data_IF_576424769595
#
_entry.id   IF_576424769595
#
_cell.length_a   1.000
_cell.length_b   1.000
_cell.length_c   1.000
_cell.angle_alpha   90.00
_cell.angle_beta   90.00
_cell.angle_gamma   90.00
#
_symmetry.space_group_name_H-M   'P 1'
#
loop_
_entity.id
_entity.type
_entity.pdbx_description
1 polymer ?
#
# COMPACT_ATOMS: atom_id res chain seq x y z
N UNK A 1 19.16 1.80 15.52
CA UNK A 1 19.30 2.60 14.51
C UNK A 1 18.09 2.52 13.65
N UNK A 2 17.32 4.10 13.08
CA UNK A 2 16.29 3.78 12.34
C UNK A 2 16.81 3.04 10.89
N UNK A 3 16.26 2.01 10.66
CA UNK A 3 16.38 1.01 9.18
C UNK A 3 15.79 2.22 8.35
N UNK A 4 16.84 2.39 7.27
CA UNK A 4 16.42 3.10 6.10
C UNK A 4 16.77 1.89 4.96
N UNK A 5 15.28 2.00 4.56
CA UNK A 5 15.11 0.88 3.22
C UNK A 5 15.05 1.75 1.99
N UNK A 6 15.29 1.33 0.97
CA UNK A 6 15.46 2.13 -0.06
C UNK A 6 14.22 1.76 -1.11
N UNK A 7 13.01 2.09 -1.15
CA UNK A 7 12.15 1.90 -2.16
C UNK A 7 11.92 2.65 -3.40
N UNK A 8 11.66 1.16 -4.32
CA UNK A 8 11.97 2.00 -6.02
C UNK A 8 10.24 1.77 -6.75
N UNK A 9 9.53 2.71 -6.89
CA UNK A 9 8.57 2.66 -8.04
C UNK A 9 8.60 2.43 -9.14
N UNK A 10 7.97 1.64 -9.57
CA UNK A 10 8.41 1.20 -11.21
C UNK A 10 7.04 1.27 -11.87
N UNK A 11 6.72 1.61 -13.11
CA UNK A 11 5.85 1.15 -14.10
C UNK A 11 6.00 0.18 -14.93
N UNK A 12 4.85 -0.78 -14.08
CA UNK A 12 5.10 -2.17 -14.85
C UNK A 12 3.87 -2.39 -16.18
N UNK A 13 2.83 -1.99 -16.23
CA UNK A 13 1.48 -1.29 -17.32
C UNK A 13 1.47 -0.63 -17.72
N UNK A 14 1.52 0.74 -18.47
CA UNK A 14 0.90 1.58 -18.48
C UNK A 14 -0.46 1.69 -19.00
N UNK A 15 -1.02 0.25 -19.87
CA UNK A 15 -2.37 0.72 -20.47
C UNK A 15 -3.29 0.45 -19.30
N UNK A 16 -3.02 -0.89 -18.21
CA UNK A 16 -3.84 -1.12 -17.25
C UNK A 16 -3.35 -0.33 -15.94
N UNK A 17 -2.38 0.75 -15.54
CA UNK A 17 -2.04 1.61 -14.34
C UNK A 17 -1.59 0.91 -13.63
N UNK A 18 -0.48 -0.23 -14.08
CA UNK A 18 0.16 -0.88 -13.36
C UNK A 18 1.38 -0.24 -12.66
N UNK A 19 2.08 -0.73 -11.32
CA UNK A 19 2.88 -0.26 -11.24
C UNK A 19 3.17 -1.20 -9.74
N UNK A 20 4.52 -1.22 -10.05
CA UNK A 20 5.75 -2.25 -8.61
C UNK A 20 6.17 -1.12 -8.03
N UNK A 21 5.93 -1.28 -6.43
CA UNK A 21 6.78 -1.03 -5.51
C UNK A 21 7.56 -2.21 -5.18
N UNK A 22 9.04 -1.85 -5.22
CA UNK A 22 10.07 -3.19 -4.98
C UNK A 22 10.37 -2.10 -3.26
N UNK A 23 10.49 -3.05 -2.18
CA UNK A 23 10.63 -2.67 -1.06
C UNK A 23 12.25 -3.24 -1.17
N UNK A 24 12.95 -3.62 -2.19
CA UNK A 24 14.36 -4.73 -1.48
C UNK A 24 13.76 -6.03 -0.95
N UNK A 25 15.12 -6.74 -0.60
CA UNK A 25 14.82 -8.16 -0.15
C UNK A 25 14.25 -9.15 -1.17
N UNK A 26 13.86 -9.04 -2.50
CA UNK A 26 12.46 -9.66 -2.71
C UNK A 26 10.99 -9.53 -2.92
N UNK A 27 10.96 -8.48 -1.86
CA UNK A 27 9.03 -8.14 -1.16
C UNK A 27 9.36 -6.93 -2.76
N UNK A 28 7.77 -7.51 -3.18
CA UNK A 28 7.23 -6.69 -4.27
C UNK A 28 5.89 -6.63 -3.76
N UNK A 29 5.54 -5.50 -4.10
CA UNK A 29 3.95 -4.95 -4.28
C UNK A 29 3.37 -4.94 -5.57
N UNK A 30 1.98 -5.14 -5.90
CA UNK A 30 1.60 -4.57 -6.91
C UNK A 30 0.73 -3.76 -6.65
N UNK A 31 0.79 -2.45 -7.30
CA UNK A 31 -0.01 -1.05 -7.35
C UNK A 31 -0.61 -0.61 -8.48
N UNK A 32 -1.88 -0.37 -8.29
CA UNK A 32 -2.54 -0.10 -9.16
C UNK A 32 -2.88 1.45 -8.94
N UNK A 33 -2.91 2.10 -10.23
CA UNK A 33 -2.96 3.86 -10.45
C UNK A 33 -4.86 3.97 -10.83
N UNK A 34 -5.10 4.61 -9.69
CA UNK A 34 -6.45 5.48 -9.69
C UNK A 34 -6.49 6.80 -9.53
N UNK A 35 -6.83 7.43 -10.72
CA UNK A 35 -6.22 8.97 -10.83
C UNK A 35 -5.19 9.35 -10.32
N UNK A 36 -4.85 10.18 -9.10
CA UNK A 36 -3.29 10.33 -8.38
C UNK A 36 -2.86 9.68 -7.18
N UNK A 37 -3.52 8.29 -7.51
CA UNK A 37 -3.51 8.13 -6.34
C UNK A 37 -3.11 6.01 -6.44
N UNK A 38 -2.38 5.46 -5.48
CA UNK A 38 -1.30 4.28 -6.14
C UNK A 38 -2.39 3.64 -4.54
N UNK A 39 -2.90 1.91 -5.21
CA UNK A 39 -3.28 1.26 -4.39
C UNK A 39 -2.83 -0.11 -4.20
N UNK A 40 -2.41 -0.33 -3.33
CA UNK A 40 -2.20 -2.07 -3.49
C UNK A 40 -3.09 -2.82 -1.92
N UNK A 41 -3.05 -3.71 -2.21
CA UNK A 41 -3.99 -4.96 -1.17
C UNK A 41 -3.27 -6.24 -1.35
N UNK A 42 -2.20 -6.85 -0.23
CA UNK A 42 -1.55 -7.67 -0.07
C UNK A 42 -1.88 -8.78 1.51
N UNK A 43 -1.39 -9.71 1.51
CA UNK A 43 -1.59 -10.50 2.47
C UNK A 43 -0.09 -10.86 3.45
N UNK A 44 0.32 -10.75 4.38
CA UNK A 44 1.14 -11.81 4.98
C UNK A 44 1.14 -12.20 6.31
N UNK A 45 0.76 -13.45 6.26
CA UNK A 45 0.74 -14.07 7.56
C UNK A 45 -0.71 -13.87 8.15
N UNK A 46 -1.20 -14.14 7.36
CA UNK A 46 -2.89 -13.93 7.65
C UNK A 46 -3.08 -12.40 8.25
N UNK A 47 -2.52 -11.42 7.85
CA UNK A 47 -2.86 -10.08 7.92
C UNK A 47 -2.97 -9.36 6.93
N UNK A 48 -4.10 -8.91 6.49
CA UNK A 48 -4.34 -8.29 5.43
C UNK A 48 -4.01 -6.69 5.52
N UNK A 49 -3.23 -6.56 4.31
CA UNK A 49 -2.74 -4.75 4.32
C UNK A 49 -3.03 -4.04 2.94
N UNK A 50 -4.03 -3.02 3.18
CA UNK A 50 -4.05 -2.32 2.26
C UNK A 50 -3.11 -0.92 2.51
N UNK A 51 -2.86 -0.52 1.58
CA UNK A 51 -1.81 0.77 1.30
C UNK A 51 -1.77 1.44 0.12
N UNK A 52 -1.74 3.04 0.34
CA UNK A 52 -1.88 3.78 -0.54
C UNK A 52 -0.61 4.97 -0.78
N UNK A 53 -0.51 5.14 -1.66
CA UNK A 53 0.19 6.48 -2.52
C UNK A 53 -0.62 7.59 -2.97
N UNK A 54 -0.21 8.85 -2.22
CA UNK A 54 -1.16 9.72 -3.00
C UNK A 54 -0.42 11.46 -3.18
N UNK A 55 -0.08 11.79 -4.23
CA UNK A 55 0.87 13.25 -3.70
C UNK A 55 0.14 14.37 -4.00
N UNK A 56 -0.20 15.00 -2.90
CA UNK A 56 -0.59 16.12 -3.08
C UNK A 56 -0.09 17.62 -2.37
N UNK A 57 -0.16 18.22 -3.41
CA UNK A 57 1.29 19.55 -3.92
C UNK A 57 2.73 18.67 -4.17
N UNK A 58 3.41 19.66 -2.82
CA UNK A 58 4.90 18.74 -2.73
C UNK A 58 5.04 17.70 -1.59
N UNK A 59 3.93 16.97 -1.38
CA UNK A 59 3.92 15.86 -0.31
C UNK A 59 3.90 14.62 -0.47
N UNK A 60 3.84 13.59 -0.64
CA UNK A 60 3.62 12.47 -0.57
C UNK A 60 3.18 11.79 0.51
N UNK A 61 2.13 11.44 0.47
CA UNK A 61 1.13 10.77 1.77
C UNK A 61 1.53 9.33 1.36
N UNK A 62 1.71 8.43 2.32
CA UNK A 62 1.38 7.41 2.47
C UNK A 62 0.68 6.72 3.60
N UNK A 63 -0.18 5.89 3.17
CA UNK A 63 -0.98 5.05 4.31
C UNK A 63 -0.64 3.85 4.13
N UNK A 64 -0.76 3.12 5.40
CA UNK A 64 -0.90 1.32 5.26
C UNK A 64 -1.89 1.23 6.15
N UNK A 65 -2.69 0.39 6.04
CA UNK A 65 -3.72 -0.17 6.96
C UNK A 65 -3.76 -1.89 7.26
N UNK A 66 -3.92 -2.24 8.43
CA UNK A 66 -3.48 -3.93 8.52
C UNK A 66 -4.98 -4.26 9.73
N UNK A 67 -5.31 -5.36 8.84
CA UNK A 67 -6.12 -5.86 9.56
C UNK A 67 -6.61 -7.89 9.55
N UNK A 68 -7.51 -8.01 10.24
CA UNK A 68 -7.45 -9.64 9.96
C UNK A 68 -9.39 -9.81 8.83
N UNK A 69 -9.27 -11.06 8.67
CA UNK A 69 -10.61 -11.64 8.42
C UNK A 69 -11.25 -11.82 9.11
N UNK A 70 -12.47 -11.04 9.46
CA UNK A 70 -13.39 -11.79 10.87
C UNK A 70 -14.31 -12.65 10.65
N UNK A 71 -14.55 -13.41 11.70
CA UNK A 71 -15.09 -14.84 11.13
C UNK A 71 -16.66 -15.45 10.77
N UNK A 72 -17.47 -14.17 11.17
CA UNK A 72 -18.60 -13.95 10.47
C UNK A 72 -18.56 -13.59 9.48
N UNK A 73 -19.00 -13.78 8.24
CA UNK A 73 -19.23 -13.52 6.48
C UNK A 73 -20.93 -12.93 7.01
N UNK A 74 -21.32 -12.07 6.54
CA UNK A 74 -22.63 -11.30 6.39
C UNK A 74 -23.06 -11.93 4.71
N UNK A 75 -24.01 -12.68 5.08
CA UNK A 75 -24.82 -12.84 3.29
C UNK A 75 -23.80 -13.33 2.28
N UNK A 76 -22.73 -13.76 2.82
CA UNK A 76 -21.21 -13.92 1.34
C UNK A 76 -20.29 -12.88 1.88
N UNK A 77 -20.61 -11.47 2.34
CA UNK A 77 -19.47 -10.52 2.21
C UNK A 77 -19.12 -10.81 3.27
N UNK A 78 -17.27 -11.16 2.70
CA UNK A 78 -16.04 -11.36 3.91
C UNK A 78 -16.01 -9.69 4.47
N UNK A 79 -15.71 -9.80 5.97
CA UNK A 79 -15.67 -8.50 6.35
C UNK A 79 -14.00 -8.38 6.80
N UNK A 80 -12.72 -7.96 6.66
CA UNK A 80 -11.68 -7.65 7.37
C UNK A 80 -11.82 -6.25 8.29
N UNK A 81 -10.99 -6.23 9.53
CA UNK A 81 -10.85 -5.19 10.60
C UNK A 81 -10.10 -4.53 9.78
N UNK A 82 -9.88 -3.50 10.40
CA UNK A 82 -9.24 -2.18 10.45
C UNK A 82 -8.45 -1.83 11.62
N UNK A 83 -7.57 -2.97 11.88
CA UNK A 83 -7.33 -3.07 13.32
C UNK A 83 -6.12 -1.33 13.72
N UNK A 84 -5.40 -1.42 12.85
CA UNK A 84 -4.32 -0.06 12.63
C UNK A 84 -4.12 0.12 11.19
N UNK A 85 -3.89 1.61 11.50
CA UNK A 85 -3.53 2.66 10.17
C UNK A 85 -2.09 3.45 10.79
N UNK A 86 -1.36 3.48 9.64
CA UNK A 86 -0.72 4.56 9.89
C UNK A 86 0.14 5.46 8.59
N UNK A 87 0.29 5.95 9.14
CA UNK A 87 0.45 7.59 8.09
C UNK A 87 1.79 8.19 8.04
N UNK A 88 2.32 8.37 6.90
CA UNK A 88 3.85 8.98 6.68
C UNK A 88 3.46 10.02 5.90
N UNK A 89 3.82 11.50 6.04
CA UNK A 89 3.79 12.31 4.77
C UNK A 89 5.30 12.67 4.42
N UNK A 90 5.73 11.81 3.66
CA UNK A 90 7.27 12.58 3.18
C UNK A 90 7.23 13.84 2.23
N UNK A 91 8.19 14.48 2.64
CA UNK A 91 8.59 15.72 1.62
C UNK A 91 9.90 15.41 1.08
N UNK A 92 9.96 16.14 -0.42
CA UNK A 92 10.82 16.23 -1.61
C UNK A 92 12.26 16.52 -0.43
N UNK A 93 13.19 15.67 -0.30
CA UNK A 93 14.63 16.07 0.24
C UNK A 93 15.29 17.18 -0.96
N UNK A 94 15.76 18.31 -0.25
CA UNK A 94 16.67 19.67 -0.56
C UNK A 94 17.91 18.70 -2.05
#
# INVERSE_FOLDING_TARGET
MPVVKDYTLRLKDAAKHEYVTDEGDGVVLADYLFGNKLYSVFETQGIVLTSTYELIGDKLIFEVTSGRKQAEPSQGVINYSVDNLQRVVFKKGK
#
